data_IF_327184258449
#
_entry.id   IF_327184258449
#
_cell.length_a   1.000
_cell.length_b   1.000
_cell.length_c   1.000
_cell.angle_alpha   90.00
_cell.angle_beta   90.00
_cell.angle_gamma   90.00
#
_symmetry.space_group_name_H-M   'P 1'
#
loop_
_entity.id
_entity.type
_entity.pdbx_description
1 polymer ?
#
# COMPACT_ATOMS: atom_id res chain seq x y z
N UNK A 1 -33.94 40.87 5.15
CA UNK A 1 -32.49 41.09 5.06
C UNK A 1 -31.83 40.21 4.50
N UNK A 2 -30.96 40.21 3.65
CA UNK A 2 -30.60 39.02 2.81
C UNK A 2 -28.98 39.25 3.87
N UNK A 3 -28.03 37.85 3.39
CA UNK A 3 -26.88 37.82 4.06
C UNK A 3 -26.60 36.70 4.52
N UNK A 4 -26.11 35.76 4.54
CA UNK A 4 -24.56 35.45 4.21
C UNK A 4 -24.16 33.95 3.91
N UNK A 5 -23.36 34.12 2.48
CA UNK A 5 -22.90 33.46 1.98
C UNK A 5 -23.03 31.63 2.29
N UNK A 6 -23.75 31.11 1.00
CA UNK A 6 -23.38 29.32 0.66
C UNK A 6 -22.06 29.48 0.82
N UNK A 7 -21.14 28.57 1.35
CA UNK A 7 -19.71 29.12 1.35
C UNK A 7 -19.59 27.50 1.62
N UNK A 8 -19.26 26.30 0.80
CA UNK A 8 -18.79 25.08 0.57
C UNK A 8 -18.74 24.33 1.54
N UNK A 9 -19.65 23.57 2.29
CA UNK A 9 -18.73 22.49 3.85
C UNK A 9 -18.25 21.62 2.84
N UNK A 10 -17.07 21.79 4.11
CA UNK A 10 -15.44 21.29 4.11
C UNK A 10 -15.95 20.15 4.23
N UNK A 11 -15.90 19.00 3.58
CA UNK A 11 -16.00 17.40 3.75
C UNK A 11 -14.91 17.45 5.21
N UNK A 12 -14.98 17.05 6.12
CA UNK A 12 -14.60 16.89 7.40
C UNK A 12 -13.34 15.53 6.94
N UNK A 13 -12.21 15.76 7.34
CA UNK A 13 -11.17 15.11 7.43
C UNK A 13 -11.41 13.71 8.02
N UNK A 14 -11.39 12.11 7.36
CA UNK A 14 -11.44 11.16 8.62
C UNK A 14 -9.60 11.32 9.16
N UNK A 15 -9.90 11.19 10.47
CA UNK A 15 -8.55 10.64 11.03
C UNK A 15 -7.39 10.21 10.01
N UNK A 16 -6.39 9.79 9.88
CA UNK A 16 -5.35 9.37 9.40
C UNK A 16 -5.35 8.09 10.42
N UNK A 17 -5.22 6.35 9.57
CA UNK A 17 -5.24 5.05 9.98
C UNK A 17 -3.65 5.46 11.27
N UNK A 18 -3.58 4.50 12.41
CA UNK A 18 -2.60 4.05 13.03
C UNK A 18 -1.65 3.08 12.54
N UNK A 19 -0.46 3.14 12.00
CA UNK A 19 0.47 2.22 12.03
C UNK A 19 1.46 2.21 12.92
N UNK A 20 2.36 1.05 13.25
CA UNK A 20 3.76 1.25 14.19
C UNK A 20 4.52 1.98 13.18
N UNK A 21 5.45 2.85 13.85
CA UNK A 21 6.40 3.48 13.62
C UNK A 21 7.44 2.65 13.91
N UNK A 22 8.55 2.44 13.01
CA UNK A 22 9.71 1.44 13.50
C UNK A 22 10.72 2.72 13.25
N UNK A 23 12.17 2.49 13.80
CA UNK A 23 13.31 2.65 14.11
C UNK A 23 14.12 2.19 13.21
N UNK A 24 13.95 0.75 12.82
CA UNK A 24 14.61 -0.12 11.86
C UNK A 24 14.56 0.59 10.33
N UNK A 25 15.59 0.03 9.70
CA UNK A 25 15.40 1.11 8.07
C UNK A 25 14.44 0.37 7.49
N UNK A 26 14.04 0.44 5.92
CA UNK A 26 13.59 -0.34 5.35
C UNK A 26 13.16 -1.97 4.72
N UNK A 27 14.01 -2.13 5.09
CA UNK A 27 14.46 -4.29 4.87
C UNK A 27 14.12 -4.47 6.21
N UNK A 28 14.98 -4.11 7.49
CA UNK A 28 14.43 -4.43 8.52
C UNK A 28 12.95 -4.54 9.18
N UNK A 29 12.38 -3.06 8.90
CA UNK A 29 11.06 -3.10 9.33
C UNK A 29 10.10 -3.77 8.38
N UNK A 30 10.44 -3.85 7.12
CA UNK A 30 9.65 -4.99 6.27
C UNK A 30 9.47 -6.54 6.91
N UNK A 31 10.75 -6.65 7.17
CA UNK A 31 11.44 -8.52 7.36
C UNK A 31 10.66 -8.66 9.42
N UNK A 32 11.09 -7.23 10.24
CA UNK A 32 10.38 -7.68 11.34
C UNK A 32 8.70 -7.76 11.41
N UNK A 33 8.03 -6.81 11.11
CA UNK A 33 6.51 -6.97 10.98
C UNK A 33 5.98 -8.03 10.10
N UNK A 34 6.80 -8.53 9.19
CA UNK A 34 6.53 -9.48 7.83
C UNK A 34 6.18 -8.54 6.68
N UNK A 35 6.49 -9.56 5.81
CA UNK A 35 6.52 -8.81 4.44
C UNK A 35 5.19 -8.77 3.84
N UNK A 36 4.22 -10.18 4.18
CA UNK A 36 2.81 -9.80 3.58
C UNK A 36 2.08 -8.83 4.63
N UNK A 37 2.47 -8.76 6.42
CA UNK A 37 1.51 -8.21 6.79
C UNK A 37 1.72 -6.62 6.50
N UNK A 38 3.24 -6.17 6.34
CA UNK A 38 3.75 -4.80 5.54
C UNK A 38 2.71 -4.60 4.34
N UNK A 39 2.99 -5.24 3.52
CA UNK A 39 2.37 -5.30 2.32
C UNK A 39 0.84 -5.05 1.83
N UNK A 40 0.47 -5.87 2.54
CA UNK A 40 -1.33 -6.08 2.57
C UNK A 40 -2.55 -5.34 3.86
N UNK A 41 -1.80 -5.01 4.49
CA UNK A 41 -2.20 -4.56 5.90
C UNK A 41 -1.99 -3.01 6.52
N UNK A 42 -0.71 -2.66 5.86
CA UNK A 42 -0.16 -0.89 5.89
C UNK A 42 0.20 -1.31 7.41
N UNK A 43 0.57 -2.14 8.33
CA UNK A 43 1.08 -2.19 9.49
C UNK A 43 2.06 -1.16 9.96
N UNK A 44 3.06 -0.83 9.24
CA UNK A 44 4.01 0.03 9.32
C UNK A 44 4.31 0.65 8.65
N UNK A 45 5.33 1.82 8.76
CA UNK A 45 5.16 3.02 7.80
C UNK A 45 5.93 2.67 5.92
N UNK A 46 6.39 1.31 5.95
CA UNK A 46 7.09 0.47 4.80
C UNK A 46 6.12 0.02 3.92
N UNK A 47 4.73 -0.13 4.45
CA UNK A 47 3.59 -0.53 3.48
C UNK A 47 3.62 -0.28 2.36
N UNK A 48 3.74 1.01 1.82
CA UNK A 48 4.15 1.79 0.33
C UNK A 48 5.27 0.55 -0.32
N UNK A 49 6.16 0.63 0.42
CA UNK A 49 7.61 0.14 -0.23
C UNK A 49 7.55 -1.56 -0.46
N UNK A 50 6.47 -2.25 0.58
CA UNK A 50 6.00 -3.59 0.89
C UNK A 50 5.09 -3.88 -0.65
N UNK A 51 4.73 -2.64 -0.88
CA UNK A 51 2.86 -3.36 -1.69
C UNK A 51 4.11 -2.64 -3.40
N UNK A 52 4.24 -2.15 -3.49
CA UNK A 52 5.00 -2.17 -4.90
C UNK A 52 5.87 -3.46 -5.20
N UNK A 53 6.77 -3.78 -3.69
CA UNK A 53 7.62 -4.97 -4.52
C UNK A 53 6.84 -6.39 -4.57
N UNK A 54 5.61 -6.32 -3.82
CA UNK A 54 4.58 -7.32 -3.77
C UNK A 54 3.89 -7.13 -5.25
N UNK A 55 3.41 -6.34 -5.98
CA UNK A 55 3.01 -6.21 -7.14
C UNK A 55 4.25 -6.61 -8.10
N UNK A 56 5.46 -6.58 -7.91
CA UNK A 56 6.17 -6.59 -9.12
C UNK A 56 6.61 -8.49 -8.78
N UNK A 57 6.52 -8.80 -7.95
CA UNK A 57 6.27 -10.58 -7.71
C UNK A 57 5.12 -10.87 -8.35
N UNK A 58 4.14 -9.98 -8.47
CA UNK A 58 3.01 -10.73 -8.36
C UNK A 58 2.63 -10.90 -10.12
N UNK A 59 3.18 -9.54 -10.75
CA UNK A 59 3.26 -9.40 -12.22
C UNK A 59 4.69 -10.44 -12.45
N UNK A 60 5.66 -10.31 -12.05
CA UNK A 60 6.39 -11.97 -12.73
C UNK A 60 5.89 -13.23 -12.87
N UNK A 61 5.22 -13.32 -11.91
CA UNK A 61 4.67 -14.89 -11.72
C UNK A 61 3.64 -14.93 -12.71
N UNK A 62 2.71 -13.98 -13.22
CA UNK A 62 1.84 -14.02 -14.04
C UNK A 62 2.38 -13.59 -15.03
N UNK A 63 3.72 -12.99 -15.49
CA UNK A 63 4.19 -12.80 -16.82
C UNK A 63 4.90 -14.55 -17.31
N UNK A 64 5.75 -15.43 -16.15
CA UNK A 64 6.07 -16.42 -16.39
C UNK A 64 4.98 -17.51 -16.76
N UNK A 65 4.18 -17.29 -16.02
CA UNK A 65 2.62 -18.63 -16.31
C UNK A 65 2.40 -18.06 -17.95
N UNK A 66 2.11 -16.47 -18.35
CA UNK A 66 1.78 -16.84 -19.31
C UNK A 66 2.33 -16.62 -20.66
N UNK A 67 4.12 -16.72 -20.62
CA UNK A 67 5.21 -16.97 -20.68
C UNK A 67 5.37 -18.79 -21.57
N UNK A 68 5.28 -19.79 -20.16
CA UNK A 68 4.96 -21.19 -20.25
C UNK A 68 3.96 -21.65 -20.90
N UNK A 69 2.80 -20.59 -20.43
CA UNK A 69 1.41 -21.35 -21.26
C UNK A 69 1.40 -21.20 -22.72
N UNK A 70 2.64 -19.96 -23.43
CA UNK A 70 2.46 -19.84 -24.89
C UNK A 70 3.73 -20.99 -25.49
N UNK A 71 4.42 -20.85 -24.82
CA UNK A 71 5.62 -22.13 -25.20
C UNK A 71 5.04 -23.69 -25.31
N UNK A 72 3.82 -24.00 -24.54
CA UNK A 72 3.66 -25.27 -24.78
C UNK A 72 1.94 -25.32 -25.04
N UNK A 73 1.22 -24.36 -25.90
CA UNK A 73 -0.15 -24.41 -26.64
C UNK A 73 0.79 -23.93 -27.58
#
# INVERSE_FOLDING_TARGET
MSGTSRGRERIPRRPLPTFEETESGIVEGISESGFLKVALDDVNQYGPHAMIVLLGIVAAATAAVLMVAMFLT
#
